data_IF_607957158060
#
_entry.id   IF_607957158060
#
_cell.length_a   1.000
_cell.length_b   1.000
_cell.length_c   1.000
_cell.angle_alpha   90.00
_cell.angle_beta   90.00
_cell.angle_gamma   90.00
#
_symmetry.space_group_name_H-M   'P 1'
#
loop_
_entity.id
_entity.type
_entity.pdbx_description
1 polymer ?
#
# COMPACT_ATOMS: atom_id res chain seq x y z
N UNK A 1 -0.34 14.76 -1.76
CA UNK A 1 0.40 13.33 -0.98
C UNK A 1 0.21 13.18 0.06
N UNK A 2 -0.05 12.60 1.28
CA UNK A 2 0.23 12.89 2.51
C UNK A 2 1.63 12.06 2.60
N UNK A 3 2.58 12.22 4.05
CA UNK A 3 3.52 11.70 4.37
C UNK A 3 3.68 10.15 3.73
N UNK A 4 2.62 9.42 4.93
CA UNK A 4 2.18 8.30 5.11
C UNK A 4 2.33 7.54 3.90
N UNK A 5 1.53 8.18 2.81
CA UNK A 5 0.84 7.81 1.51
C UNK A 5 2.05 7.50 1.10
N UNK A 6 3.18 8.58 0.53
CA UNK A 6 4.34 8.46 0.00
C UNK A 6 5.07 7.66 0.47
N UNK A 7 5.21 7.09 1.67
CA UNK A 7 6.42 5.99 2.77
C UNK A 7 5.54 5.09 2.00
N UNK A 8 4.44 4.60 1.92
CA UNK A 8 3.48 3.21 1.33
C UNK A 8 3.99 2.98 0.05
N UNK A 9 3.86 4.40 -1.07
CA UNK A 9 4.24 4.01 -2.36
C UNK A 9 5.32 3.39 -2.50
N UNK A 10 6.16 4.31 -1.69
CA UNK A 10 7.66 4.33 -2.05
C UNK A 10 8.37 2.55 -1.62
N UNK A 11 7.73 2.26 -0.14
CA UNK A 11 7.84 0.87 -0.36
C UNK A 11 7.51 0.28 -1.01
N UNK A 12 6.10 0.40 -1.41
CA UNK A 12 5.57 -0.75 -3.11
C UNK A 12 6.22 -0.73 -4.33
N UNK A 13 7.06 -0.08 -4.42
CA UNK A 13 7.59 0.16 -5.95
C UNK A 13 8.97 -0.74 -6.02
N UNK A 14 9.18 -1.16 -4.96
CA UNK A 14 10.23 -2.96 -4.56
C UNK A 14 9.61 -4.01 -5.21
N UNK A 15 7.94 -3.96 -5.06
CA UNK A 15 6.87 -5.11 -5.03
C UNK A 15 5.89 -5.36 -4.05
N UNK A 16 4.80 -5.92 -4.51
CA UNK A 16 3.97 -6.60 -3.45
C UNK A 16 4.38 -6.81 -2.01
N UNK A 17 3.87 -6.76 -1.01
CA UNK A 17 4.48 -7.01 0.11
C UNK A 17 3.25 -7.44 1.16
N UNK A 18 3.19 -7.88 2.82
CA UNK A 18 2.45 -7.87 3.62
C UNK A 18 1.90 -6.79 4.24
N UNK A 19 0.96 -6.55 4.53
CA UNK A 19 0.41 -5.13 5.42
C UNK A 19 1.61 -5.22 6.50
N UNK A 20 1.57 -6.22 7.33
CA UNK A 20 2.63 -6.18 8.45
C UNK A 20 3.74 -5.79 8.12
N UNK A 21 4.50 -6.21 6.87
CA UNK A 21 5.52 -5.56 6.34
C UNK A 21 5.98 -3.80 6.60
N UNK A 22 4.90 -3.61 5.63
CA UNK A 22 4.45 -2.22 5.63
C UNK A 22 4.58 -1.60 7.00
N UNK A 23 4.08 -1.68 7.89
CA UNK A 23 3.42 -1.45 9.34
C UNK A 23 5.23 -1.70 10.16
N UNK A 24 5.95 -2.59 9.81
CA UNK A 24 7.15 -2.56 10.31
C UNK A 24 8.07 -2.04 9.83
N UNK A 25 7.88 -1.65 8.80
CA UNK A 25 9.15 -0.88 7.83
C UNK A 25 8.73 0.36 7.85
N UNK A 26 7.54 0.83 8.30
CA UNK A 26 7.19 2.59 8.92
C UNK A 26 6.87 2.56 9.83
N UNK A 27 7.90 2.64 11.00
CA UNK A 27 8.27 2.62 12.03
C UNK A 27 7.54 4.02 12.86
N UNK A 28 7.55 5.04 12.07
CA UNK A 28 7.31 6.30 12.18
C UNK A 28 5.75 7.11 12.39
N UNK A 29 5.00 5.74 11.95
CA UNK A 29 3.44 6.00 12.21
C UNK A 29 2.89 4.53 13.08
N UNK A 30 2.31 4.57 13.60
CA UNK A 30 1.25 3.43 13.90
C UNK A 30 0.38 2.41 12.92
N UNK A 31 0.31 1.44 13.27
CA UNK A 31 -0.71 0.61 12.98
C UNK A 31 -1.59 1.41 12.35
N UNK A 32 -2.78 1.71 13.60
CA UNK A 32 -3.85 2.42 12.70
C UNK A 32 -3.87 3.25 11.27
N UNK A 33 -2.63 4.27 11.61
CA UNK A 33 -2.69 5.03 10.61
C UNK A 33 -2.10 4.70 9.43
N UNK A 34 -1.41 3.24 9.41
CA UNK A 34 -0.88 2.98 8.32
C UNK A 34 -2.00 2.29 7.77
N UNK A 35 -2.89 1.99 8.38
CA UNK A 35 -4.05 1.01 8.01
C UNK A 35 -5.19 1.81 7.43
N UNK A 36 -5.46 2.98 7.71
CA UNK A 36 -5.99 3.90 7.36
C UNK A 36 -6.04 4.77 5.98
N UNK A 37 -4.20 4.50 6.05
CA UNK A 37 -4.00 5.30 5.00
C UNK A 37 -3.68 3.90 3.79
N UNK A 38 -3.63 3.24 3.95
CA UNK A 38 -3.72 1.71 3.06
C UNK A 38 -5.37 1.75 2.59
N UNK A 39 -6.43 1.54 3.76
CA UNK A 39 -7.43 1.87 3.31
C UNK A 39 -8.06 2.61 2.19
N UNK A 40 -7.62 3.86 2.74
CA UNK A 40 -8.16 5.10 1.37
C UNK A 40 -7.42 5.38 0.47
N UNK A 41 -6.37 4.33 0.52
CA UNK A 41 -5.71 4.56 -1.47
C UNK A 41 -6.07 3.29 -1.76
N UNK A 42 -6.99 2.49 -0.93
CA UNK A 42 -7.04 0.89 -2.41
C UNK A 42 -9.21 1.73 -2.57
N UNK A 43 -9.19 2.38 -2.06
CA UNK A 43 -10.24 2.81 -2.26
C UNK A 43 -10.32 3.78 -3.66
N UNK A 44 -9.20 4.64 -3.76
CA UNK A 44 -8.88 5.56 -5.14
C UNK A 44 -7.98 4.93 -6.10
N UNK A 45 -7.87 3.52 -5.69
CA UNK A 45 -6.74 2.97 -6.91
C UNK A 45 -5.66 2.93 -6.85
N UNK A 46 -4.79 3.86 -5.68
CA UNK A 46 -3.76 3.76 -5.45
C UNK A 46 -2.38 2.66 -5.38
N UNK A 47 -3.73 1.98 -4.43
CA UNK A 47 -3.24 0.73 -4.36
C UNK A 47 -4.25 -0.60 -4.07
N UNK A 48 -3.67 -1.74 -4.14
CA UNK A 48 -4.62 -3.04 -4.06
C UNK A 48 -4.36 -3.80 -2.96
N UNK A 49 -5.55 -4.06 -2.13
CA UNK A 49 -5.57 -4.92 -1.03
C UNK A 49 -6.33 -6.05 -1.31
N UNK A 50 -5.13 -7.05 -1.26
CA UNK A 50 -6.27 -8.22 -1.57
C UNK A 50 -5.86 -9.29 -0.18
N UNK A 51 -7.05 -9.75 0.64
CA UNK A 51 -7.14 -10.75 1.26
C UNK A 51 -6.27 -12.47 1.28
N UNK A 52 -5.19 -12.48 1.91
CA UNK A 52 -4.81 -13.98 1.26
C UNK A 52 -4.42 -14.63 2.52
N UNK A 53 -5.23 -15.63 2.63
CA UNK A 53 -5.15 -16.34 4.09
C UNK A 53 -6.33 -16.30 5.47
N UNK A 54 -6.42 -16.51 6.25
CA UNK A 54 -7.15 -15.95 7.18
C UNK A 54 -7.38 -14.38 7.32
N UNK A 55 -6.23 -13.98 7.96
CA UNK A 55 -6.07 -12.52 8.42
C UNK A 55 -5.29 -11.88 7.90
N UNK A 56 -4.40 -12.39 6.57
CA UNK A 56 -3.41 -11.60 6.06
C UNK A 56 -3.29 -10.46 4.85
N UNK A 57 -3.18 -9.82 4.52
CA UNK A 57 -2.93 -8.73 3.42
C UNK A 57 -2.05 -8.56 2.80
N UNK A 58 -2.42 -8.94 1.27
CA UNK A 58 -0.98 -7.98 0.41
C UNK A 58 -1.70 -6.51 0.05
N UNK A 59 0.14 -6.51 -0.20
CA UNK A 59 -0.69 -4.53 -0.13
C UNK A 59 0.13 -4.35 -1.79
N UNK A 60 -0.09 -4.26 -2.79
CA UNK A 60 0.55 -3.40 -4.05
C UNK A 60 0.35 -2.39 -4.77
N UNK A 61 0.47 -1.81 -5.38
CA UNK A 61 0.55 -0.22 -6.46
C UNK A 61 -0.54 -0.66 -6.85
N UNK A 62 -1.51 -0.31 -7.25
CA UNK A 62 -3.26 -0.07 -8.08
C UNK A 62 -2.84 0.04 -9.06
N UNK A 63 -4.24 -0.12 -10.00
CA UNK A 63 -3.76 0.54 -11.44
C UNK A 63 -3.55 1.86 -11.44
N UNK A 64 -3.49 3.04 -10.97
CA UNK A 64 -3.54 4.57 -10.61
C UNK A 64 -1.48 4.53 -10.95
N UNK A 65 -0.73 3.42 -10.57
CA UNK A 65 0.63 3.29 -10.58
C UNK A 65 1.18 2.25 -11.21
N UNK A 66 0.07 1.33 -11.24
CA UNK A 66 0.76 0.49 -12.41
C UNK A 66 0.48 1.01 -13.45
N UNK A 67 0.29 1.17 -13.81
CA UNK A 67 -0.32 1.53 -15.70
C UNK A 67 0.69 3.04 -15.74
N UNK A 68 1.52 3.29 -15.04
CA UNK A 68 2.43 4.53 -15.09
C UNK A 68 3.00 4.27 -16.63
N UNK A 69 3.08 4.26 -17.29
CA UNK A 69 4.34 4.20 -17.97
C UNK A 69 3.62 3.24 -18.88
N UNK A 70 2.33 3.09 -18.97
CA UNK A 70 2.12 1.81 -19.80
C UNK A 70 1.04 2.59 -20.81
N UNK A 71 1.01 3.15 -21.50
CA UNK A 71 0.44 3.39 -22.62
C UNK A 71 -0.73 3.30 -22.83
N UNK A 72 -1.08 2.72 -22.94
CA UNK A 72 -1.98 1.83 -22.72
C UNK A 72 -3.20 2.78 -23.41
#
# INVERSE_FOLDING_TARGET
MLPIEQAIVDRLRSGPCCFDDIVTDLPNFSWGEVFVAVDCMSRDGRVSLIHIGYSTYQVSLGSRFAYSGSTS
#
